data_IF_562343587872
#
_entry.id   IF_562343587872
#
_cell.length_a   1.000
_cell.length_b   1.000
_cell.length_c   1.000
_cell.angle_alpha   90.00
_cell.angle_beta   90.00
_cell.angle_gamma   90.00
#
_symmetry.space_group_name_H-M   'P 1'
#
loop_
_entity.id
_entity.type
_entity.pdbx_description
1 polymer ?
#
# COMPACT_ATOMS: atom_id res chain seq x y z
N UNK A 1 -10.73 14.41 -17.25
CA UNK A 1 -9.92 15.66 -17.67
C UNK A 1 -9.30 15.90 -16.62
N UNK A 2 -9.60 16.56 -15.25
CA UNK A 2 -8.55 16.59 -14.59
C UNK A 2 -7.20 15.82 -14.17
N UNK A 3 -7.71 14.26 -13.85
CA UNK A 3 -6.64 13.37 -13.57
C UNK A 3 -5.32 13.09 -14.70
N UNK A 4 -5.84 13.29 -16.35
CA UNK A 4 -4.71 13.42 -17.28
C UNK A 4 -4.64 14.46 -17.33
N UNK A 5 -4.97 15.70 -16.78
CA UNK A 5 -4.14 17.12 -16.77
C UNK A 5 -3.10 17.33 -16.02
N UNK A 6 -3.31 16.73 -14.26
CA UNK A 6 -2.55 16.97 -13.23
C UNK A 6 -1.45 15.45 -13.75
N UNK A 7 -1.50 14.55 -14.96
CA UNK A 7 -1.03 13.61 -14.98
C UNK A 7 0.33 14.50 -15.85
N UNK A 8 -0.06 15.22 -16.69
CA UNK A 8 0.36 16.16 -18.02
C UNK A 8 1.34 16.78 -17.02
N UNK A 9 1.03 18.01 -16.32
CA UNK A 9 1.69 18.86 -15.78
C UNK A 9 2.29 18.90 -14.69
N UNK A 10 1.93 17.57 -14.12
CA UNK A 10 2.97 16.77 -12.77
C UNK A 10 3.40 18.32 -11.71
N UNK A 11 2.26 19.07 -11.13
CA UNK A 11 2.59 19.95 -10.03
C UNK A 11 2.89 20.02 -9.25
N UNK A 12 3.79 19.46 -8.70
CA UNK A 12 5.03 19.47 -7.15
C UNK A 12 5.78 18.59 -7.35
N UNK A 13 6.21 17.53 -8.50
CA UNK A 13 6.86 16.37 -8.63
C UNK A 13 8.24 16.67 -8.21
N UNK A 14 8.88 17.82 -8.17
CA UNK A 14 10.00 18.30 -7.69
C UNK A 14 10.17 18.16 -5.89
N UNK A 15 9.30 18.05 -5.34
CA UNK A 15 9.13 17.92 -3.58
C UNK A 15 9.13 17.03 -3.20
N UNK A 16 9.37 15.88 -4.24
CA UNK A 16 8.99 14.25 -3.87
C UNK A 16 10.16 13.62 -3.59
N UNK A 17 11.55 14.55 -4.70
CA UNK A 17 12.66 13.75 -4.44
C UNK A 17 13.17 13.44 -3.49
N UNK A 18 13.45 14.09 -2.86
CA UNK A 18 14.27 14.81 -1.25
C UNK A 18 14.28 13.77 -0.10
N UNK A 19 12.81 12.94 -0.52
CA UNK A 19 12.27 11.94 0.88
C UNK A 19 12.12 10.94 0.81
N UNK A 20 12.40 10.58 -0.43
CA UNK A 20 12.57 9.05 -0.97
C UNK A 20 13.87 8.04 -0.96
N UNK A 21 14.51 8.40 -0.04
CA UNK A 21 15.77 7.25 0.59
C UNK A 21 15.21 6.00 1.29
N UNK A 22 14.25 5.55 1.08
CA UNK A 22 13.53 4.12 1.93
C UNK A 22 12.97 3.38 0.74
N UNK A 23 13.51 2.51 -0.12
CA UNK A 23 13.50 1.76 -1.27
C UNK A 23 13.11 0.63 -0.49
N UNK A 24 12.62 -0.11 0.14
CA UNK A 24 11.64 -0.82 0.33
C UNK A 24 10.43 -1.69 0.50
N UNK A 25 9.69 -0.73 -0.65
CA UNK A 25 8.85 -0.89 -1.00
C UNK A 25 8.21 -1.93 -1.67
N UNK A 26 7.34 -2.93 -1.73
CA UNK A 26 7.00 -4.04 -2.08
C UNK A 26 6.41 -3.51 -3.85
N UNK A 27 7.41 -3.78 -4.63
CA UNK A 27 7.15 -3.67 -5.84
C UNK A 27 5.76 -4.91 -6.07
N UNK A 28 4.76 -4.06 -6.33
CA UNK A 28 3.11 -4.74 -6.40
C UNK A 28 2.95 -4.66 -8.09
N UNK A 29 2.85 -5.95 -8.24
CA UNK A 29 2.53 -5.73 -10.06
C UNK A 29 0.73 -5.01 -10.09
N UNK A 30 1.28 -4.42 -11.21
CA UNK A 30 -0.33 -3.67 -11.37
C UNK A 30 -1.36 -4.93 -12.13
N UNK A 31 -1.18 -6.00 -12.17
CA UNK A 31 -2.52 -7.19 -12.00
C UNK A 31 -2.74 -7.09 -10.99
N UNK A 32 -2.46 -7.32 -9.27
CA UNK A 32 -2.18 -7.51 -7.72
C UNK A 32 -3.02 -6.42 -7.18
N UNK A 33 -2.53 -4.97 -8.03
CA UNK A 33 -3.47 -4.09 -7.59
C UNK A 33 -4.47 -3.94 -7.77
N UNK A 34 -4.90 -5.06 -9.07
CA UNK A 34 -6.61 -4.42 -9.40
C UNK A 34 -6.90 -6.07 -8.76
N UNK A 35 -6.24 -6.94 -9.00
CA UNK A 35 -7.47 -7.85 -7.94
C UNK A 35 -7.21 -7.72 -6.48
N UNK A 36 -6.50 -6.41 -5.98
CA UNK A 36 -7.10 -6.17 -4.67
C UNK A 36 -7.95 -5.20 -4.61
N UNK A 37 -8.25 -4.54 -5.59
CA UNK A 37 -9.41 -3.65 -5.66
C UNK A 37 -10.62 -4.31 -5.87
N UNK A 38 -10.89 -5.63 -6.75
CA UNK A 38 -11.93 -6.29 -6.96
C UNK A 38 -11.89 -7.05 -5.52
N UNK A 39 -11.24 -7.22 -5.03
CA UNK A 39 -11.37 -7.85 -3.50
C UNK A 39 -11.68 -7.04 -2.41
N UNK A 40 -11.41 -5.89 -2.38
CA UNK A 40 -11.61 -4.76 -1.76
C UNK A 40 -13.45 -4.17 -1.96
N UNK A 41 -13.72 -4.72 -3.44
CA UNK A 41 -15.44 -4.37 -3.57
C UNK A 41 -16.12 -5.31 -2.86
N UNK A 42 -15.53 -6.27 -2.42
CA UNK A 42 -16.85 -7.74 -2.34
C UNK A 42 -15.78 -7.98 -0.58
N UNK A 43 -15.67 -7.36 0.16
CA UNK A 43 -15.51 -7.60 1.79
C UNK A 43 -15.91 -8.51 2.22
N UNK A 44 -14.78 -9.80 2.60
CA UNK A 44 -15.41 -11.17 2.93
C UNK A 44 -16.76 -10.61 4.60
N UNK A 45 -16.06 -9.83 4.93
CA UNK A 45 -16.69 -9.34 6.30
C UNK A 45 -16.80 -7.97 6.17
N UNK A 46 -18.04 -7.34 6.78
CA UNK A 46 -18.46 -5.83 6.78
C UNK A 46 -17.81 -5.45 8.00
N UNK A 47 -17.88 -5.83 9.15
CA UNK A 47 -17.20 -5.06 10.54
C UNK A 47 -15.72 -5.03 10.07
N UNK A 48 -15.63 -5.92 10.21
CA UNK A 48 -14.01 -6.05 9.42
C UNK A 48 -13.57 -5.04 8.56
N UNK A 49 -14.21 -4.46 7.35
CA UNK A 49 -14.00 -3.44 6.51
C UNK A 49 -14.29 -2.61 6.93
N UNK A 50 -14.72 -2.22 8.56
CA UNK A 50 -14.76 -1.11 8.64
C UNK A 50 -13.64 -0.12 9.48
N UNK A 51 -12.77 -1.04 9.99
CA UNK A 51 -11.38 -0.94 10.55
C UNK A 51 -10.54 -1.19 9.45
N UNK A 52 -10.60 -2.34 8.98
CA UNK A 52 -9.20 -2.77 7.82
C UNK A 52 -9.51 -3.17 6.65
N UNK A 53 -8.53 -3.21 5.55
CA UNK A 53 -8.75 -3.19 4.56
C UNK A 53 -7.45 -4.42 3.46
N UNK A 54 -8.34 -5.06 2.28
CA UNK A 54 -7.26 -6.07 2.03
C UNK A 54 -5.86 -5.53 1.23
N UNK A 55 -4.54 -6.14 1.66
CA UNK A 55 -3.51 -5.29 0.51
C UNK A 55 -2.84 -6.89 0.71
N UNK A 56 -2.38 -6.86 -0.74
CA UNK A 56 -1.06 -7.80 -0.63
C UNK A 56 -0.05 -7.31 -0.30
N UNK A 57 0.53 -7.81 0.38
CA UNK A 57 2.06 -7.73 0.84
C UNK A 57 2.58 -8.95 0.66
N UNK A 58 3.97 -8.66 -0.37
CA UNK A 58 4.48 -9.47 -1.07
C UNK A 58 5.70 -9.17 0.43
N UNK A 59 5.63 -10.35 1.39
CA UNK A 59 6.99 -10.45 2.30
C UNK A 59 8.08 -11.23 1.62
N UNK A 60 9.25 -11.02 1.18
CA UNK A 60 10.50 -12.07 0.90
C UNK A 60 10.91 -12.29 2.28
N UNK A 61 10.92 -13.77 2.56
CA UNK A 61 11.56 -14.09 4.11
C UNK A 61 12.33 -14.85 3.19
N UNK A 62 13.41 -14.15 3.40
CA UNK A 62 14.56 -14.53 3.15
C UNK A 62 15.04 -15.70 3.86
N UNK A 63 14.90 -17.16 4.02
CA UNK A 63 14.46 -18.55 5.19
C UNK A 63 16.45 -18.44 4.88
N UNK A 64 17.34 -18.07 6.56
CA UNK A 64 18.72 -18.63 6.55
C UNK A 64 18.56 -20.29 6.52
N UNK A 65 19.15 -20.42 5.66
CA UNK A 65 19.35 -22.16 5.48
C UNK A 65 19.63 -22.60 6.99
N UNK A 66 18.81 -23.74 7.08
CA UNK A 66 19.26 -24.33 8.77
C UNK A 66 20.48 -24.74 9.25
N UNK A 67 20.72 -24.14 9.68
CA UNK A 67 22.27 -24.32 10.73
C UNK A 67 22.50 -25.54 10.34
N UNK A 68 23.92 -25.98 10.43
CA UNK A 68 24.28 -27.13 9.88
C UNK A 68 24.39 -27.64 11.37
N UNK A 69 22.88 -28.64 11.46
CA UNK A 69 23.00 -30.08 13.02
C UNK A 69 22.32 -31.02 12.50
N UNK A 70 21.19 -31.26 11.44
CA UNK A 70 20.19 -31.78 10.94
C UNK A 70 20.47 -31.88 9.20
N UNK A 71 21.38 -32.05 9.19
CA UNK A 71 21.55 -32.66 7.43
C UNK A 71 22.49 -33.98 7.61
N UNK A 72 22.67 -34.36 8.80
CA UNK A 72 22.48 -36.22 8.31
C UNK A 72 21.65 -37.02 7.97
N UNK A 73 21.59 -37.55 6.76
CA UNK A 73 20.68 -38.25 6.19
C UNK A 73 20.27 -37.08 4.75
N UNK A 74 21.20 -36.85 3.75
CA UNK A 74 20.37 -37.43 2.34
C UNK A 74 21.32 -37.16 1.36
N UNK A 75 22.01 -37.82 0.03
CA UNK A 75 22.75 -38.44 -0.62
C UNK A 75 22.97 -37.68 -1.87
N UNK A 76 23.29 -36.34 -1.54
CA UNK A 76 23.98 -36.01 -2.72
C UNK A 76 25.28 -35.17 -3.62
N UNK A 77 25.84 -35.59 -4.09
CA UNK A 77 27.16 -35.75 -4.36
C UNK A 77 27.50 -34.09 -4.49
N UNK A 78 28.48 -33.55 -3.22
CA UNK A 78 29.79 -32.80 -3.58
C UNK A 78 30.66 -32.96 -4.55
N UNK A 79 30.63 -32.13 -5.72
CA UNK A 79 31.77 -32.26 -6.60
C UNK A 79 32.69 -30.92 -6.36
N UNK A 80 33.46 -31.39 -5.48
CA UNK A 80 34.62 -30.51 -4.88
C UNK A 80 35.37 -30.62 -6.14
N UNK A 81 36.03 -29.42 -7.12
CA UNK A 81 36.97 -29.60 -7.63
C UNK A 81 38.41 -28.59 -7.06
N UNK A 82 38.87 -29.46 -6.87
CA UNK A 82 40.61 -29.37 -6.49
C UNK A 82 41.72 -29.01 -7.57
N UNK A 83 41.69 -27.80 -7.23
CA UNK A 83 42.98 -27.24 -8.18
C UNK A 83 44.20 -27.47 -7.08
N UNK A 84 45.71 -28.40 -7.36
CA UNK A 84 46.80 -28.49 -6.75
C UNK A 84 47.60 -27.55 -7.67
N UNK A 85 47.93 -26.87 -6.76
CA UNK A 85 49.40 -25.74 -7.02
C UNK A 85 50.60 -26.41 -6.34
N UNK A 86 51.82 -26.82 -6.85
CA UNK A 86 52.86 -27.41 -6.52
C UNK A 86 53.65 -26.32 -6.48
N UNK A 87 54.63 -25.87 -5.32
CA UNK A 87 55.94 -25.26 -5.16
C UNK A 87 56.93 -25.70 -6.01
N UNK A 88 57.62 -25.48 -6.87
CA UNK A 88 58.65 -26.14 -7.26
C UNK A 88 60.04 -26.77 -6.19
N UNK A 89 60.00 -26.66 -4.51
CA UNK A 89 60.94 -27.65 -4.09
C UNK A 89 60.28 -28.54 -3.40
N UNK A 90 59.87 -29.68 -3.54
CA UNK A 90 58.68 -30.77 -3.36
C UNK A 90 58.50 -31.23 -2.29
N UNK A 91 57.51 -31.13 -1.71
CA UNK A 91 56.54 -32.09 -1.28
C UNK A 91 55.65 -31.80 -0.65
N UNK A 92 54.38 -30.67 -0.56
CA UNK A 92 53.47 -30.30 0.03
C UNK A 92 52.43 -29.95 -1.07
N UNK A 93 51.38 -30.45 -0.85
CA UNK A 93 50.39 -29.99 -2.15
C UNK A 93 49.34 -29.31 -1.41
N UNK A 94 49.31 -28.54 -1.24
CA UNK A 94 48.04 -27.45 -0.88
C UNK A 94 46.94 -27.77 -2.00
N UNK A 95 46.02 -28.36 -1.78
CA UNK A 95 44.29 -28.59 -1.99
C UNK A 95 43.54 -27.71 -1.11
N UNK A 96 43.24 -26.80 -2.35
CA UNK A 96 42.23 -25.86 -2.41
C UNK A 96 41.13 -26.00 -2.84
N UNK A 97 40.09 -26.15 -1.61
CA UNK A 97 38.78 -26.77 -2.27
C UNK A 97 37.65 -24.99 -2.48
N UNK A 98 37.29 -24.89 -3.26
CA UNK A 98 36.54 -23.60 -3.36
C UNK A 98 34.87 -23.98 -3.51
N UNK A 99 34.34 -23.83 -2.39
CA UNK A 99 32.77 -24.20 -2.08
C UNK A 99 32.10 -23.17 -2.73
N UNK A 100 31.67 -23.49 -4.17
CA UNK A 100 30.82 -22.90 -5.14
C UNK A 100 29.81 -22.47 -3.88
N UNK A 101 29.20 -21.23 -3.19
CA UNK A 101 28.10 -21.03 -2.45
C UNK A 101 26.87 -21.04 -4.15
N UNK A 102 25.98 -21.81 -3.61
CA UNK A 102 24.88 -21.72 -4.81
C UNK A 102 23.84 -20.61 -4.64
N UNK A 103 23.01 -20.34 -5.93
CA UNK A 103 22.27 -18.56 -5.21
C UNK A 103 21.42 -19.24 -4.50
N UNK A 104 20.65 -18.36 -3.74
CA UNK A 104 19.40 -18.90 -3.22
C UNK A 104 18.19 -18.79 -3.81
N UNK A 105 17.64 -19.95 -3.07
CA UNK A 105 16.14 -20.13 -4.13
C UNK A 105 15.42 -19.09 -3.03
N UNK A 106 15.00 -18.03 -3.95
CA UNK A 106 13.62 -16.76 -3.60
C UNK A 106 12.42 -17.80 -3.56
N UNK A 107 11.92 -18.20 -2.45
CA UNK A 107 10.48 -18.84 -2.39
C UNK A 107 9.67 -17.89 -2.30
N UNK A 108 8.89 -17.11 -2.94
CA UNK A 108 8.08 -15.77 -3.00
C UNK A 108 6.89 -16.77 -2.42
N UNK A 109 6.10 -16.10 -0.98
CA UNK A 109 5.14 -16.70 -0.18
C UNK A 109 4.32 -15.14 -0.79
N UNK A 110 3.28 -15.18 -1.38
CA UNK A 110 2.35 -14.26 -1.37
C UNK A 110 1.24 -14.49 -0.25
N UNK A 111 1.61 -13.76 0.96
CA UNK A 111 0.77 -13.13 2.00
C UNK A 111 -0.33 -12.82 2.09
N UNK A 112 -1.49 -13.08 2.53
CA UNK A 112 -2.80 -11.99 2.44
C UNK A 112 -2.55 -11.07 3.43
N UNK A 113 -2.21 -10.00 3.33
CA UNK A 113 -1.82 -8.73 4.33
C UNK A 113 -3.29 -8.33 4.49
N UNK A 114 -3.83 -8.16 5.76
CA UNK A 114 -4.77 -7.00 6.11
C UNK A 114 -4.25 -5.27 6.38
N UNK A 115 -4.62 -4.52 5.75
CA UNK A 115 -3.96 -3.24 6.02
C UNK A 115 -5.06 -2.53 7.27
N UNK A 116 -4.47 -1.66 8.22
CA UNK A 116 -5.29 -0.99 9.03
C UNK A 116 -5.27 -0.15 8.44
N UNK A 117 -7.04 0.44 8.01
CA UNK A 117 -7.60 1.27 7.49
C UNK A 117 -8.80 0.65 7.01
N UNK A 118 -10.02 1.51 6.92
CA UNK A 118 -11.28 1.41 6.26
C UNK A 118 -11.21 1.42 4.96
N UNK A 119 -12.06 0.06 4.64
CA UNK A 119 -12.08 -0.19 3.53
C UNK A 119 -14.07 0.82 2.67
N UNK A 120 -13.34 1.84 2.45
CA UNK A 120 -14.61 2.47 2.33
C UNK A 120 -15.38 2.16 0.79
N UNK A 121 -14.20 1.29 -0.20
CA UNK A 121 -14.63 0.83 -1.57
C UNK A 121 -15.73 -0.09 -1.27
N UNK A 122 -15.84 -1.05 -0.44
CA UNK A 122 -16.41 -2.37 -0.05
C UNK A 122 -17.89 -1.92 0.67
N UNK A 123 -17.50 -1.11 1.33
CA UNK A 123 -19.02 -0.64 2.39
C UNK A 123 -19.88 0.55 1.35
N UNK A 124 -19.32 1.26 0.44
CA UNK A 124 -19.82 2.09 -0.68
C UNK A 124 -20.87 0.92 -1.52
N UNK A 125 -19.78 -0.29 -2.39
CA UNK A 125 -20.98 -0.88 -2.77
C UNK A 125 -21.91 -1.96 -2.33
N UNK A 126 -21.53 -2.33 -0.78
CA UNK A 126 -22.47 -3.37 -0.10
C UNK A 126 -23.64 -2.54 0.12
N UNK A 127 -23.70 -1.39 0.61
CA UNK A 127 -24.52 -0.38 1.00
C UNK A 127 -25.28 0.21 -0.53
N UNK A 128 -25.18 0.40 -1.45
CA UNK A 128 -25.25 0.47 -2.60
C UNK A 128 -26.54 -0.05 -3.35
N UNK A 129 -25.50 -1.88 -2.97
CA UNK A 129 -26.50 -3.05 -3.55
C UNK A 129 -28.05 -3.22 -2.86
N UNK A 130 -27.02 -3.32 -1.22
CA UNK A 130 -28.49 -3.42 -0.18
C UNK A 130 -29.27 -2.21 -0.45
N UNK A 131 -29.02 -1.13 -0.47
CA UNK A 131 -30.25 0.08 -1.14
C UNK A 131 -30.93 -0.08 -1.82
N UNK A 132 -30.14 -0.55 -3.15
CA UNK A 132 -31.05 -0.93 -4.67
C UNK A 132 -32.27 -2.07 -3.96
N UNK A 133 -31.63 -3.35 -3.44
CA UNK A 133 -32.76 -4.43 -3.07
C UNK A 133 -33.66 -4.00 -2.56
N UNK A 134 -33.10 -3.35 -1.09
CA UNK A 134 -34.04 -2.82 -0.33
C UNK A 134 -35.29 -1.96 -0.57
N UNK A 135 -35.14 -1.17 -1.86
CA UNK A 135 -35.97 0.06 -2.73
C UNK A 135 -36.97 -0.99 -3.90
N UNK A 136 -36.04 -2.50 -4.42
CA UNK A 136 -37.19 -3.21 -5.16
C UNK A 136 -38.00 -3.96 -4.28
N UNK A 137 -37.77 -4.16 -2.69
CA UNK A 137 -38.43 -4.92 -1.91
C UNK A 137 -40.28 -4.07 -1.61
N UNK A 138 -40.23 -2.87 -2.74
CA UNK A 138 -41.48 -1.90 -2.08
C UNK A 138 -41.78 -2.06 -0.07
N UNK A 139 -43.31 -1.86 0.00
CA UNK A 139 -43.79 -2.20 1.83
C UNK A 139 -42.68 -2.64 2.24
N UNK A 140 -42.53 -4.00 1.59
CA UNK A 140 -41.67 -4.53 2.76
C UNK A 140 -40.67 -4.32 3.27
N UNK A 141 -39.91 -3.37 2.61
CA UNK A 141 -38.45 -2.81 2.23
C UNK A 141 -38.56 -1.20 2.98
N UNK A 142 -39.91 -0.75 3.08
CA UNK A 142 -40.03 0.99 3.41
C UNK A 142 -39.90 0.89 4.96
N UNK A 143 -39.83 0.09 6.07
CA UNK A 143 -39.13 0.21 7.36
C UNK A 143 -37.71 0.55 7.62
N UNK A 144 -37.22 -0.09 6.78
CA UNK A 144 -35.62 0.11 6.62
C UNK A 144 -34.85 1.09 6.06
N UNK A 145 -35.55 1.76 4.89
CA UNK A 145 -35.63 2.76 4.10
C UNK A 145 -35.54 3.31 5.47
N UNK A 146 -36.72 3.89 5.73
CA UNK A 146 -37.12 5.27 6.93
C UNK A 146 -36.35 5.28 7.82
N UNK A 147 -35.64 4.19 8.20
CA UNK A 147 -34.31 3.89 9.90
C UNK A 147 -33.40 4.35 8.73
N UNK A 148 -32.78 3.87 7.86
CA UNK A 148 -31.39 4.49 7.00
C UNK A 148 -32.01 5.92 6.84
N UNK A 149 -33.05 6.38 6.19
CA UNK A 149 -33.30 8.56 6.40
C UNK A 149 -32.80 8.74 7.42
N UNK A 150 -33.65 8.38 8.52
CA UNK A 150 -33.27 8.72 9.96
C UNK A 150 -32.06 9.33 10.19
N UNK A 151 -31.21 7.66 10.50
CA UNK A 151 -30.11 8.05 10.32
C UNK A 151 -29.35 9.07 9.93
N UNK A 152 -29.42 8.49 8.20
CA UNK A 152 -28.59 10.01 7.31
C UNK A 152 -29.11 11.36 7.76
N UNK A 153 -30.24 11.60 8.22
CA UNK A 153 -30.46 12.86 8.97
C UNK A 153 -30.04 13.31 10.14
N UNK A 154 -29.90 12.53 11.08
CA UNK A 154 -29.42 12.43 12.33
C UNK A 154 -27.66 12.79 11.95
N UNK A 155 -26.92 12.54 11.13
CA UNK A 155 -25.42 12.07 10.49
C UNK A 155 -25.57 13.77 9.91
N UNK A 156 -26.18 13.85 9.48
CA UNK A 156 -26.23 15.34 8.41
C UNK A 156 -26.39 16.79 9.51
N UNK A 157 -26.81 16.06 10.60
CA UNK A 157 -27.20 17.58 12.01
C UNK A 157 -25.93 17.44 12.79
N UNK A 158 -25.12 16.11 12.98
CA UNK A 158 -23.83 16.15 13.33
C UNK A 158 -22.76 16.64 12.89
N UNK A 159 -23.05 16.63 11.34
CA UNK A 159 -22.35 16.86 10.51
C UNK A 159 -22.14 18.21 10.57
N UNK A 160 -22.72 19.35 10.47
CA UNK A 160 -23.55 20.69 10.75
C UNK A 160 -22.75 21.23 11.76
N UNK A 161 -22.83 20.68 12.99
CA UNK A 161 -22.09 20.62 14.46
C UNK A 161 -20.45 21.10 14.18
N UNK A 162 -20.03 19.89 13.24
CA UNK A 162 -18.68 20.44 12.75
C UNK A 162 -17.98 20.72 12.02
N UNK A 163 -19.03 21.20 10.65
CA UNK A 163 -18.45 22.25 9.67
C UNK A 163 -18.66 23.67 11.11
N UNK A 164 -19.13 24.05 11.98
CA UNK A 164 -19.45 25.16 12.65
C UNK A 164 -17.98 25.50 13.47
N UNK A 165 -17.54 24.16 13.77
CA UNK A 165 -15.76 23.78 14.35
C UNK A 165 -14.54 24.28 13.53
N UNK A 166 -15.29 23.78 11.86
CA UNK A 166 -14.25 23.27 10.82
C UNK A 166 -13.01 24.82 10.84
N UNK A 167 -13.63 25.91 10.87
CA UNK A 167 -12.88 27.53 10.60
C UNK A 167 -12.03 27.03 11.70
N UNK A 168 -12.10 26.98 12.99
CA UNK A 168 -10.86 26.84 14.02
C UNK A 168 -9.98 25.45 14.16
N UNK A 169 -10.73 24.69 13.46
CA UNK A 169 -9.48 23.08 13.08
C UNK A 169 -8.34 23.52 12.00
N UNK A 170 -9.44 24.42 10.79
CA UNK A 170 -7.97 24.27 9.76
C UNK A 170 -7.19 25.09 10.18
N UNK A 171 -7.76 26.72 10.78
CA UNK A 171 -6.32 27.89 11.23
C UNK A 171 -5.18 26.82 11.76
N UNK A 172 -5.77 26.01 12.85
CA UNK A 172 -4.67 25.22 13.26
C UNK A 172 -3.45 24.25 12.91
N UNK A 173 -4.39 23.35 11.85
CA UNK A 173 -3.94 22.28 10.87
C UNK A 173 -3.09 23.08 9.73
N UNK A 174 -3.48 24.33 9.15
CA UNK A 174 -2.29 25.10 8.44
C UNK A 174 -0.93 25.59 9.24
N UNK A 175 -1.43 26.33 10.41
CA UNK A 175 -0.37 26.83 11.06
C UNK A 175 0.77 25.84 11.69
N UNK A 176 0.04 24.04 12.22
CA UNK A 176 1.13 23.56 12.73
C UNK A 176 1.84 23.13 11.11
N UNK A 177 0.95 22.62 9.63
CA UNK A 177 1.88 22.08 8.65
C UNK A 177 2.89 23.48 8.00
N UNK A 178 2.80 24.90 8.23
CA UNK A 178 3.71 25.82 8.32
C UNK A 178 4.72 25.86 8.86
N UNK A 179 4.72 25.23 10.47
CA UNK A 179 5.63 24.99 11.12
C UNK A 179 6.50 23.64 11.36
N UNK A 180 5.98 22.80 10.31
CA UNK A 180 6.79 21.72 10.05
C UNK A 180 7.64 22.24 8.46
N UNK A 181 6.98 22.57 7.90
CA UNK A 181 7.83 23.17 6.88
C UNK A 181 9.12 24.31 6.72
N UNK A 182 10.04 23.74 6.99
CA UNK A 182 11.48 24.19 6.90
C UNK A 182 11.54 25.61 5.79
N UNK A 183 11.04 25.38 4.35
CA UNK A 183 10.95 26.69 3.29
C UNK A 183 8.96 26.88 3.06
N UNK A 184 8.80 27.78 3.53
CA UNK A 184 6.93 27.89 3.59
C UNK A 184 6.79 28.33 2.40
N UNK A 185 7.83 29.49 1.71
CA UNK A 185 7.86 30.00 0.22
C UNK A 185 7.83 29.44 -0.76
N UNK A 186 8.77 28.08 -0.93
CA UNK A 186 9.22 27.41 -1.66
C UNK A 186 8.07 26.11 -2.23
N UNK A 187 7.17 25.73 -0.71
CA UNK A 187 6.24 24.95 -0.96
C UNK A 187 4.87 25.54 -1.05
N UNK A 188 4.75 27.03 -0.91
CA UNK A 188 3.58 27.53 -1.93
C UNK A 188 3.26 27.93 -2.75
N UNK A 189 5.00 28.31 -3.09
CA UNK A 189 4.74 27.95 -5.14
C UNK A 189 4.59 26.92 -5.32
N UNK A 190 5.42 25.84 -5.36
CA UNK A 190 4.61 24.46 -5.39
C UNK A 190 2.83 24.27 -5.29
N UNK A 191 2.36 24.41 -4.06
CA UNK A 191 0.97 24.38 -4.21
C UNK A 191 -0.12 25.48 -4.93
N UNK A 192 0.76 26.62 -5.70
CA UNK A 192 0.29 27.96 -6.21
C UNK A 192 0.30 27.04 -7.89
N UNK A 193 1.14 26.27 -7.60
CA UNK A 193 0.69 25.51 -9.10
C UNK A 193 -0.04 24.67 -9.69
N UNK A 194 -0.32 24.04 -8.53
CA UNK A 194 -1.27 22.89 -8.21
C UNK A 194 -2.76 23.24 -8.69
N UNK A 195 -2.63 24.47 -7.47
CA UNK A 195 -4.11 25.73 -7.63
C UNK A 195 -4.70 25.86 -8.78
N UNK A 196 -3.68 26.72 -9.69
CA UNK A 196 -3.69 27.01 -10.68
C UNK A 196 -3.99 25.54 -12.03
N UNK A 197 -3.55 24.48 -12.20
CA UNK A 197 -3.61 23.02 -12.82
C UNK A 197 -5.17 22.91 -12.87
N UNK A 198 -5.70 22.72 -10.83
CA UNK A 198 -6.62 22.63 -10.48
C UNK A 198 -8.22 23.37 -11.25
N UNK A 199 -7.77 24.86 -10.96
CA UNK A 199 -8.69 25.94 -11.53
C UNK A 199 -8.89 25.68 -13.23
N UNK A 200 -7.76 25.51 -13.73
CA UNK A 200 -7.86 25.45 -15.54
C UNK A 200 -8.28 23.90 -15.98
N UNK A 201 -8.15 22.96 -14.91
CA UNK A 201 -9.17 21.76 -15.74
C UNK A 201 -10.67 21.82 -15.35
N UNK A 202 -10.76 22.65 -14.03
CA UNK A 202 -12.38 22.93 -14.24
C UNK A 202 -13.04 24.26 -14.92
N UNK A 203 -11.95 24.58 -15.25
CA UNK A 203 -12.68 25.70 -16.46
C UNK A 203 -12.72 25.15 -17.97
N UNK A 204 -11.81 24.41 -17.97
CA UNK A 204 -11.53 23.26 -19.32
C UNK A 204 -13.41 22.12 -19.15
#
# INVERSE_FOLDING_TARGET
>A
VGIMMVSIIHPGGAAQKEDSEDNNKAIMSSADALLDLIRNMFPSNLVQATFQQYQTRSQYIMKPKPTVSQALSESATKRTLIYGVQDDNGSDIQNFALDLTPPPDVLIHIREGTSDGMNVLGIVIFSATMGIMLGRMGPNGSALVNFCQSLNEAVLRIVAIVIWYFPFGIVFLVAGKILEMSDPSAMGKKLGFYAITVVFGLVL
#
